data_IF_714463127470
#
_entry.id   IF_714463127470
#
_cell.length_a   1.000
_cell.length_b   1.000
_cell.length_c   1.000
_cell.angle_alpha   90.00
_cell.angle_beta   90.00
_cell.angle_gamma   90.00
#
_symmetry.space_group_name_H-M   'P 1'
#
loop_
_entity.id
_entity.type
_entity.pdbx_description
1 polymer ?
#
# COMPACT_ATOMS: atom_id res chain seq x y z
N UNK A 1 29.57 -10.43 11.60
CA UNK A 1 29.69 -10.66 13.17
C UNK A 1 28.86 -9.63 14.30
N UNK A 2 28.29 -9.98 15.54
CA UNK A 2 28.22 -9.23 16.13
C UNK A 2 28.61 -8.29 17.25
N UNK A 3 28.35 -7.25 17.43
CA UNK A 3 28.92 -6.33 18.89
C UNK A 3 28.44 -5.65 19.51
N UNK A 4 28.51 -5.53 20.81
CA UNK A 4 27.72 -5.25 21.48
C UNK A 4 28.79 -3.99 22.64
N UNK A 5 28.36 -2.56 21.85
CA UNK A 5 28.96 -1.78 22.41
C UNK A 5 29.03 -0.96 24.02
N UNK A 6 29.01 -1.20 24.59
CA UNK A 6 28.74 -0.64 26.03
C UNK A 6 29.92 1.01 26.52
N UNK A 7 28.83 2.01 25.98
CA UNK A 7 29.28 3.32 26.06
C UNK A 7 29.35 3.88 27.61
N UNK A 8 30.08 4.43 28.48
CA UNK A 8 30.25 4.30 29.89
C UNK A 8 30.61 5.99 29.73
N UNK A 9 29.87 7.00 30.47
CA UNK A 9 29.85 8.61 30.68
C UNK A 9 31.07 8.45 31.73
N UNK A 10 31.95 9.29 31.20
CA UNK A 10 33.50 9.42 31.53
C UNK A 10 33.26 11.09 32.68
N UNK A 11 32.22 11.88 31.94
CA UNK A 11 32.34 13.43 32.19
C UNK A 11 30.96 13.59 33.01
N UNK A 12 30.84 14.99 33.42
CA UNK A 12 29.57 15.19 33.99
C UNK A 12 28.63 15.72 33.35
N UNK A 13 26.92 15.29 33.33
CA UNK A 13 26.57 15.49 32.12
C UNK A 13 26.11 16.82 31.84
N UNK A 14 26.44 17.76 32.59
CA UNK A 14 26.33 18.89 31.71
C UNK A 14 27.58 19.08 30.37
N UNK A 15 28.59 18.55 30.82
CA UNK A 15 29.79 18.46 29.48
C UNK A 15 29.00 17.32 28.26
N UNK A 16 28.39 16.43 28.46
CA UNK A 16 27.52 15.27 27.68
C UNK A 16 26.38 15.86 27.47
N UNK A 17 25.59 16.28 27.99
CA UNK A 17 24.35 17.49 27.56
C UNK A 17 24.52 18.27 26.40
N UNK A 18 25.74 18.98 25.77
CA UNK A 18 25.91 19.70 24.90
C UNK A 18 26.42 19.43 23.89
N UNK A 19 26.99 17.76 24.02
CA UNK A 19 27.45 17.38 22.60
C UNK A 19 26.23 15.53 22.25
N UNK A 20 25.28 16.00 23.09
CA UNK A 20 24.02 15.17 23.02
C UNK A 20 22.85 15.29 20.86
N UNK A 21 23.11 16.13 20.61
CA UNK A 21 22.50 16.43 19.33
C UNK A 21 23.48 15.87 18.20
N UNK A 22 24.71 16.07 18.27
CA UNK A 22 25.91 15.43 17.09
C UNK A 22 25.98 13.92 17.51
N UNK A 23 25.81 13.74 18.77
CA UNK A 23 25.73 12.16 18.96
C UNK A 23 24.53 11.10 18.75
N UNK A 24 23.93 12.10 18.26
CA UNK A 24 22.31 11.75 18.12
C UNK A 24 22.21 11.48 16.69
N UNK A 25 22.87 12.89 15.93
CA UNK A 25 23.13 12.19 14.47
C UNK A 25 24.39 11.30 14.07
N UNK A 26 25.58 11.17 14.76
CA UNK A 26 26.06 10.10 14.93
C UNK A 26 25.30 8.80 14.42
N UNK A 27 24.56 8.43 15.83
CA UNK A 27 23.85 7.30 15.66
C UNK A 27 22.81 7.00 14.95
N UNK A 28 22.20 8.28 14.13
CA UNK A 28 21.16 8.03 13.03
C UNK A 28 21.97 7.82 11.71
N UNK A 29 23.09 8.66 11.83
CA UNK A 29 23.89 8.19 10.51
C UNK A 29 24.39 6.52 10.25
N UNK A 30 24.67 5.86 11.75
CA UNK A 30 24.62 4.36 11.49
C UNK A 30 23.71 3.77 11.67
N UNK A 31 22.95 3.94 12.00
CA UNK A 31 21.49 3.22 12.41
C UNK A 31 20.96 3.12 10.35
N UNK A 32 21.08 4.35 9.61
CA UNK A 32 20.73 4.37 8.43
C UNK A 32 21.43 3.67 7.40
N UNK A 33 22.75 3.28 7.99
CA UNK A 33 23.98 2.39 7.05
C UNK A 33 23.62 0.82 7.35
N UNK A 34 22.64 0.60 8.75
CA UNK A 34 22.63 -0.83 8.73
C UNK A 34 23.51 -1.26 9.65
N UNK A 35 24.55 -0.28 9.89
CA UNK A 35 25.68 -0.73 10.88
C UNK A 35 25.34 -0.76 12.60
N UNK A 36 24.25 -0.03 12.78
CA UNK A 36 23.80 -0.18 14.11
C UNK A 36 22.34 -0.84 13.82
N UNK A 37 22.18 -1.52 14.94
CA UNK A 37 20.61 -2.23 14.58
C UNK A 37 19.82 -2.14 16.06
N UNK A 38 20.84 -1.54 17.13
CA UNK A 38 20.19 -0.85 18.14
C UNK A 38 20.44 0.21 19.11
N UNK A 39 20.24 1.34 19.25
CA UNK A 39 20.62 1.82 20.51
C UNK A 39 20.08 2.80 21.53
N UNK A 40 20.50 2.25 22.88
CA UNK A 40 19.58 2.88 23.67
C UNK A 40 20.83 3.47 25.44
N UNK A 41 19.94 4.04 26.24
CA UNK A 41 20.14 4.29 27.41
C UNK A 41 20.39 2.93 28.28
N UNK A 42 21.01 2.63 29.19
CA UNK A 42 21.08 1.17 29.98
C UNK A 42 20.54 1.75 31.23
N UNK A 43 19.96 0.75 31.61
CA UNK A 43 19.24 0.77 33.06
C UNK A 43 20.08 0.11 34.51
N UNK A 44 20.90 1.30 35.08
CA UNK A 44 20.26 2.85 35.66
C UNK A 44 21.35 3.69 34.75
N UNK A 45 19.92 4.41 34.20
CA UNK A 45 20.04 5.41 33.06
C UNK A 45 21.73 6.30 33.32
N UNK A 46 22.58 6.31 34.43
CA UNK A 46 24.02 6.59 34.24
C UNK A 46 24.97 5.94 34.46
N UNK A 47 24.24 4.74 33.78
CA UNK A 47 25.71 3.57 33.38
C UNK A 47 26.01 3.63 32.30
N UNK A 48 25.47 4.63 31.26
CA UNK A 48 25.79 4.82 29.78
C UNK A 48 24.43 4.19 28.85
N UNK A 49 25.42 4.24 27.58
CA UNK A 49 24.38 3.58 26.51
C UNK A 49 24.83 2.21 25.94
N UNK A 50 24.03 1.13 25.39
CA UNK A 50 24.32 -0.02 24.72
C UNK A 50 24.30 0.21 22.89
N UNK A 51 25.02 0.24 22.68
CA UNK A 51 24.74 -0.35 21.31
C UNK A 51 24.83 -1.64 20.62
N UNK A 52 24.04 -2.31 19.87
CA UNK A 52 24.19 -3.49 18.90
C UNK A 52 24.25 -2.92 18.00
N UNK A 53 25.55 -3.33 17.37
CA UNK A 53 25.94 -3.69 16.10
C UNK A 53 26.49 -4.29 15.19
N UNK A 54 26.93 -4.42 13.97
CA UNK A 54 27.37 -6.04 13.13
C UNK A 54 28.45 -5.34 11.83
N UNK A 55 28.99 -5.63 11.77
CA UNK A 55 30.41 -5.93 10.59
C UNK A 55 31.24 -6.41 10.71
N UNK A 56 32.74 -5.83 10.46
CA UNK A 56 33.90 -6.10 10.76
C UNK A 56 34.31 -5.24 11.92
N UNK A 57 35.42 -6.38 13.05
CA UNK A 57 35.43 -5.51 14.29
C UNK A 57 36.24 -4.69 14.13
N UNK A 58 37.51 -4.17 12.86
CA UNK A 58 37.96 -2.86 12.44
C UNK A 58 37.26 -1.74 12.05
N UNK A 59 36.49 -2.11 11.42
CA UNK A 59 34.91 -1.35 10.95
C UNK A 59 34.04 -1.02 12.08
N UNK A 60 34.10 -1.32 12.89
CA UNK A 60 33.36 -0.84 14.39
C UNK A 60 34.25 -0.04 15.13
N UNK A 61 35.63 -0.39 15.40
CA UNK A 61 36.56 0.43 16.26
C UNK A 61 36.57 1.69 15.61
N UNK A 62 36.80 2.13 14.15
CA UNK A 62 36.71 3.10 13.35
C UNK A 62 35.60 3.31 13.71
N UNK A 63 34.24 3.49 13.28
CA UNK A 63 33.25 4.01 13.49
C UNK A 63 33.06 4.52 15.09
N UNK A 64 33.39 3.81 16.19
CA UNK A 64 33.15 4.41 17.56
C UNK A 64 34.55 5.49 17.64
N UNK A 65 35.72 5.30 16.88
CA UNK A 65 36.11 6.66 17.07
C UNK A 65 35.87 7.72 16.48
N UNK A 66 34.42 7.62 15.79
CA UNK A 66 33.60 8.59 15.19
C UNK A 66 33.06 9.52 16.23
N UNK A 67 32.47 9.11 17.32
CA UNK A 67 31.43 9.55 18.15
C UNK A 67 31.72 10.69 18.76
N UNK A 68 31.37 11.82 18.59
CA UNK A 68 31.53 13.06 19.16
C UNK A 68 31.87 12.98 20.81
N UNK A 69 30.83 12.36 21.18
CA UNK A 69 31.16 11.98 22.82
C UNK A 69 32.47 11.27 23.65
N UNK A 70 32.89 10.14 22.54
CA UNK A 70 34.33 9.89 22.55
C UNK A 70 35.43 10.76 22.20
N UNK A 71 35.56 11.42 21.14
CA UNK A 71 36.30 12.37 20.76
C UNK A 71 36.41 13.40 21.59
N UNK A 72 35.74 13.73 22.21
CA UNK A 72 35.91 14.95 22.73
C UNK A 72 35.96 14.14 24.35
N UNK A 73 36.15 12.79 24.64
CA UNK A 73 36.71 12.82 25.87
C UNK A 73 35.80 12.43 27.26
N UNK A 74 34.22 12.08 26.90
CA UNK A 74 33.20 12.35 27.77
C UNK A 74 32.93 10.42 27.86
N UNK A 75 33.14 9.84 26.87
CA UNK A 75 32.79 8.17 27.38
C UNK A 75 33.83 7.34 27.12
N UNK A 76 33.86 6.51 27.62
CA UNK A 76 34.51 5.26 26.87
C UNK A 76 33.87 4.04 26.46
N UNK A 77 34.07 3.51 25.37
CA UNK A 77 33.45 1.87 24.96
C UNK A 77 34.34 0.89 25.27
N UNK A 78 33.49 0.27 25.88
CA UNK A 78 33.53 -1.27 25.97
C UNK A 78 32.91 -2.29 24.91
N UNK A 79 33.77 -2.71 23.68
CA UNK A 79 33.36 -3.55 22.62
C UNK A 79 33.75 -5.36 22.62
N UNK A 80 32.22 -5.73 23.27
CA UNK A 80 32.45 -7.44 22.74
C UNK A 80 31.88 -7.59 22.07
N UNK A 81 32.70 -8.92 21.24
CA UNK A 81 32.31 -9.30 20.08
C UNK A 81 31.75 -10.89 20.27
N UNK A 82 30.57 -11.23 19.41
CA UNK A 82 29.83 -12.23 19.26
C UNK A 82 29.61 -13.06 18.09
N UNK A 83 29.68 -14.38 17.66
CA UNK A 83 29.10 -15.02 16.59
C UNK A 83 28.44 -16.14 16.48
N UNK A 84 26.79 -15.21 16.86
CA UNK A 84 26.06 -16.27 17.70
C UNK A 84 25.57 -17.66 16.89
N UNK A 85 25.88 -18.45 17.23
CA UNK A 85 25.69 -19.99 16.86
C UNK A 85 24.37 -20.57 17.02
N UNK A 86 23.63 -20.20 17.53
CA UNK A 86 22.15 -19.81 17.74
C UNK A 86 21.19 -18.94 18.02
N UNK A 87 20.45 -18.28 17.01
CA UNK A 87 19.25 -17.37 17.38
C UNK A 87 17.64 -17.43 16.89
N UNK A 88 17.26 -16.66 17.46
CA UNK A 88 15.75 -16.96 17.59
C UNK A 88 15.27 -16.72 16.09
N UNK A 89 13.59 -17.20 15.35
CA UNK A 89 13.71 -16.79 13.88
C UNK A 89 13.47 -15.47 13.37
N UNK A 90 12.84 -15.30 14.40
CA UNK A 90 12.55 -13.55 14.58
C UNK A 90 13.88 -12.33 14.18
N UNK A 91 14.73 -13.08 14.35
CA UNK A 91 16.19 -12.20 14.39
C UNK A 91 17.18 -12.43 12.98
N UNK A 92 16.85 -13.36 12.50
CA UNK A 92 17.22 -13.94 11.21
C UNK A 92 17.15 -12.66 9.94
N UNK A 93 16.42 -11.90 9.74
CA UNK A 93 16.18 -10.73 8.71
C UNK A 93 17.32 -9.59 9.29
N UNK A 94 17.48 -9.94 10.70
CA UNK A 94 18.26 -8.56 11.20
C UNK A 94 19.99 -9.01 11.42
N UNK A 95 20.08 -10.11 11.84
CA UNK A 95 21.37 -10.54 11.56
C UNK A 95 21.87 -11.13 10.71
N UNK A 96 21.30 -11.26 9.48
CA UNK A 96 21.96 -11.84 7.95
C UNK A 96 22.91 -10.68 7.59
N UNK A 97 24.21 -11.10 6.86
CA UNK A 97 24.89 -10.07 6.82
C UNK A 97 24.86 -9.36 5.37
N UNK A 98 25.67 -7.89 5.50
CA UNK A 98 25.41 -7.17 3.99
C UNK A 98 26.31 -7.64 3.27
N UNK A 99 26.32 -9.00 2.63
CA UNK A 99 28.14 -9.38 1.91
C UNK A 99 27.61 -8.47 0.80
N UNK A 100 28.56 -7.39 -0.12
CA UNK A 100 28.40 -6.54 -1.38
C UNK A 100 28.74 -8.27 -2.44
N UNK A 101 27.16 -8.35 -2.91
CA UNK A 101 27.51 -8.77 -4.25
C UNK A 101 25.42 -8.00 -4.45
N UNK A 102 25.87 -7.52 -5.95
CA UNK A 102 24.36 -6.93 -6.95
C UNK A 102 23.52 -8.66 -7.01
N UNK A 103 22.55 -9.04 -6.20
CA UNK A 103 21.69 -9.57 -6.83
C UNK A 103 20.86 -9.60 -5.29
N UNK A 104 20.11 -8.42 -5.75
CA UNK A 104 18.45 -8.45 -5.47
C UNK A 104 18.38 -9.89 -4.69
N UNK A 105 17.93 -10.14 -3.76
CA UNK A 105 16.81 -10.45 -3.25
C UNK A 105 15.58 -9.64 -3.14
N UNK A 106 15.44 -9.60 -4.34
CA UNK A 106 14.04 -8.80 -4.66
C UNK A 106 13.17 -9.69 -3.56
N UNK A 107 12.73 -8.70 -2.93
CA UNK A 107 10.73 -9.21 -2.54
C UNK A 107 10.41 -10.41 -3.46
N UNK A 108 9.49 -11.34 -3.27
CA UNK A 108 9.21 -12.13 -4.73
C UNK A 108 8.72 -11.21 -5.24
N UNK A 109 8.88 -10.99 -6.86
CA UNK A 109 8.42 -10.46 -7.39
C UNK A 109 6.49 -9.89 -7.02
N UNK A 110 6.07 -8.64 -7.24
CA UNK A 110 4.99 -8.41 -6.77
C UNK A 110 4.59 -9.15 -8.10
N UNK A 111 3.27 -10.34 -7.60
CA UNK A 111 3.09 -11.42 -8.35
C UNK A 111 2.18 -11.00 -9.70
N UNK A 112 1.95 -9.79 -9.95
CA UNK A 112 0.69 -9.20 -10.78
C UNK A 112 1.01 -8.43 -11.55
N UNK A 113 1.60 -8.71 -12.75
CA UNK A 113 1.49 -8.22 -14.02
C UNK A 113 0.52 -7.11 -14.42
N UNK A 114 0.16 -5.48 -14.21
CA UNK A 114 -0.65 -4.66 -14.61
C UNK A 114 -1.59 -4.68 -15.83
N UNK A 115 -1.37 -5.78 -17.04
CA UNK A 115 -1.56 -6.05 -17.92
C UNK A 115 -2.32 -7.70 -17.50
N UNK A 116 -1.95 -8.69 -16.42
CA UNK A 116 -2.82 -9.47 -16.34
C UNK A 116 -3.97 -9.35 -15.51
N UNK A 117 -3.67 -8.08 -14.47
CA UNK A 117 -4.88 -7.83 -13.58
C UNK A 117 -5.81 -7.02 -14.24
N UNK A 118 -5.49 -6.13 -15.42
CA UNK A 118 -6.65 -5.57 -16.33
C UNK A 118 -7.66 -6.61 -16.47
N UNK A 119 -7.19 -7.47 -16.92
CA UNK A 119 -7.22 -9.20 -18.43
C UNK A 119 -8.57 -9.45 -16.86
N UNK A 120 -8.59 -9.23 -15.45
CA UNK A 120 -9.65 -10.15 -14.92
C UNK A 120 -10.66 -9.03 -14.86
N UNK A 121 -11.46 -9.45 -16.40
CA UNK A 121 -12.98 -8.39 -16.52
C UNK A 121 -14.10 -9.60 -16.40
N UNK A 122 -15.36 -8.89 -16.45
CA UNK A 122 -16.15 -10.06 -16.77
C UNK A 122 -16.39 -10.38 -18.40
N UNK A 123 -16.98 -11.44 -18.60
CA UNK A 123 -16.49 -12.15 -20.42
C UNK A 123 -14.88 -12.42 -20.54
N UNK A 124 -14.18 -12.49 -19.62
CA UNK A 124 -12.93 -13.13 -19.77
C UNK A 124 -12.60 -14.35 -18.85
N UNK A 125 -12.31 -15.38 -20.12
CA UNK A 125 -11.40 -16.58 -20.59
C UNK A 125 -10.21 -16.81 -19.72
N UNK A 126 -10.66 -18.01 -19.06
CA UNK A 126 -9.10 -18.85 -18.20
C UNK A 126 -8.80 -17.82 -16.68
N UNK A 127 -9.49 -17.77 -16.56
CA UNK A 127 -9.75 -16.76 -15.01
C UNK A 127 -9.40 -17.83 -13.50
N UNK A 128 -9.28 -19.30 -13.68
CA UNK A 128 -8.93 -19.61 -13.12
C UNK A 128 -7.46 -19.94 -13.38
N UNK A 129 -7.76 -20.39 -14.47
CA UNK A 129 -5.65 -20.52 -14.80
C UNK A 129 -4.76 -19.10 -14.34
N UNK A 130 -5.40 -18.07 -14.49
CA UNK A 130 -4.66 -16.65 -14.35
C UNK A 130 -5.08 -16.31 -12.84
N UNK A 131 -5.71 -17.14 -12.39
CA UNK A 131 -5.67 -16.84 -10.50
C UNK A 131 -5.26 -18.24 -10.37
N UNK A 132 -4.84 -19.32 -9.94
CA UNK A 132 -4.11 -20.42 -9.84
C UNK A 132 -2.72 -19.74 -9.39
N UNK A 133 -2.41 -20.22 -8.02
CA UNK A 133 -1.30 -20.34 -7.48
C UNK A 133 -0.81 -18.43 -7.32
N UNK A 134 -1.67 -17.72 -7.65
CA UNK A 134 -1.50 -16.59 -7.12
C UNK A 134 -2.25 -15.84 -6.33
N UNK A 135 -2.15 -15.08 -5.05
CA UNK A 135 -2.42 -13.91 -4.20
C UNK A 135 -3.70 -13.40 -4.82
N UNK A 136 -4.71 -14.15 -4.68
CA UNK A 136 -6.17 -12.81 -4.80
C UNK A 136 -6.84 -11.68 -3.84
N UNK A 137 -5.84 -11.58 -2.84
CA UNK A 137 -6.18 -10.57 -2.24
C UNK A 137 -5.85 -9.23 -2.49
N UNK A 138 -4.96 -9.25 -3.39
CA UNK A 138 -4.14 -7.63 -3.72
C UNK A 138 -5.29 -7.83 -5.28
N UNK A 139 -5.66 -8.35 -5.48
CA UNK A 139 -6.64 -8.07 -6.75
C UNK A 139 -8.49 -8.73 -6.22
N UNK A 140 -8.73 -8.61 -5.54
CA UNK A 140 -9.98 -9.08 -5.13
C UNK A 140 -11.57 -8.71 -5.53
N UNK A 141 -11.11 -7.11 -5.56
CA UNK A 141 -12.14 -6.33 -6.38
C UNK A 141 -12.21 -7.17 -7.79
N UNK A 142 -11.62 -6.86 -8.17
CA UNK A 142 -11.13 -7.23 -10.06
C UNK A 142 -11.85 -8.56 -9.99
N UNK A 143 -10.55 -9.53 -9.99
CA UNK A 143 -11.30 -10.82 -9.77
C UNK A 143 -12.24 -11.18 -9.16
N UNK A 144 -12.99 -10.77 -7.98
CA UNK A 144 -14.44 -10.87 -7.70
C UNK A 144 -15.31 -10.44 -8.81
N UNK A 145 -14.96 -9.31 -9.03
CA UNK A 145 -16.27 -8.91 -10.59
C UNK A 145 -16.44 -9.98 -11.32
N UNK A 146 -15.13 -10.35 -12.08
CA UNK A 146 -14.92 -11.11 -13.34
C UNK A 146 -15.60 -12.36 -12.67
N UNK A 147 -15.26 -12.97 -11.67
CA UNK A 147 -15.58 -14.33 -11.14
C UNK A 147 -17.22 -14.65 -10.99
N UNK A 148 -17.85 -13.46 -10.26
CA UNK A 148 -19.11 -13.17 -10.01
C UNK A 148 -20.01 -13.07 -11.41
N UNK A 149 -19.62 -12.03 -12.67
CA UNK A 149 -20.05 -12.71 -13.66
C UNK A 149 -20.18 -13.86 -14.08
N UNK A 150 -19.08 -14.80 -14.19
CA UNK A 150 -18.23 -15.95 -14.84
C UNK A 150 -20.04 -17.21 -14.19
N UNK A 151 -19.86 -16.83 -13.07
CA UNK A 151 -21.08 -17.55 -12.08
C UNK A 151 -22.35 -17.37 -12.18
N UNK A 152 -22.99 -16.40 -12.53
CA UNK A 152 -24.03 -15.75 -12.82
C UNK A 152 -24.46 -16.20 -14.47
N UNK A 153 -23.70 -16.27 -15.37
CA UNK A 153 -22.89 -17.47 -16.79
C UNK A 153 -23.32 -18.55 -16.91
N UNK A 154 -23.36 -19.04 -15.35
CA UNK A 154 -23.53 -20.59 -15.04
C UNK A 154 -22.23 -21.33 -15.58
N UNK A 155 -21.12 -20.43 -15.21
CA UNK A 155 -19.75 -21.26 -15.33
C UNK A 155 -19.59 -22.13 -13.87
N UNK A 156 -19.66 -23.00 -13.23
CA UNK A 156 -19.46 -23.69 -12.14
C UNK A 156 -18.04 -23.84 -11.67
N UNK A 157 -16.68 -23.63 -12.83
CA UNK A 157 -15.60 -23.88 -12.30
C UNK A 157 -15.25 -22.43 -11.82
N UNK A 158 -16.19 -21.69 -11.88
CA UNK A 158 -15.20 -19.99 -11.40
C UNK A 158 -15.55 -20.41 -9.52
N UNK A 159 -16.46 -21.75 -8.94
CA UNK A 159 -16.98 -21.32 -7.91
C UNK A 159 -15.57 -21.72 -6.50
N UNK A 160 -14.47 -22.21 -6.90
CA UNK A 160 -13.29 -22.47 -5.99
C UNK A 160 -12.76 -21.03 -5.79
N UNK A 161 -12.21 -20.68 -6.73
CA UNK A 161 -11.96 -19.08 -6.81
C UNK A 161 -13.24 -18.00 -6.31
N UNK A 162 -13.96 -17.97 -6.46
CA UNK A 162 -15.28 -17.34 -5.78
C UNK A 162 -15.24 -17.26 -4.33
N UNK A 163 -14.85 -18.50 -3.74
CA UNK A 163 -15.09 -18.65 -2.17
C UNK A 163 -13.27 -17.91 -1.97
N UNK A 164 -12.80 -18.56 -2.41
CA UNK A 164 -11.60 -17.60 -2.28
C UNK A 164 -11.19 -15.86 -2.46
N UNK A 165 -12.09 -15.62 -3.34
CA UNK A 165 -12.16 -13.42 -3.13
C UNK A 165 -12.96 -13.99 -1.55
N UNK A 166 -14.29 -14.30 -1.72
CA UNK A 166 -15.09 -13.73 -0.65
C UNK A 166 -14.36 -13.60 1.14
N UNK A 167 -13.46 -14.90 0.70
CA UNK A 167 -12.63 -14.89 2.05
C UNK A 167 -11.39 -13.97 1.95
N UNK A 168 -11.02 -13.48 1.32
CA UNK A 168 -10.13 -12.48 0.99
C UNK A 168 -10.60 -10.79 0.90
N UNK A 169 -11.61 -10.52 0.82
CA UNK A 169 -12.60 -9.73 0.98
C UNK A 169 -12.83 -9.28 1.96
N UNK A 170 -13.36 -10.51 2.98
CA UNK A 170 -14.36 -10.34 4.23
C UNK A 170 -13.19 -10.67 5.48
N UNK A 171 -11.84 -10.65 5.02
CA UNK A 171 -11.29 -10.26 5.75
C UNK A 171 -10.07 -9.06 5.70
N UNK A 172 -9.84 -8.36 4.09
CA UNK A 172 -9.72 -7.06 4.07
C UNK A 172 -10.18 -5.89 4.55
N UNK A 173 -11.35 -6.46 4.24
CA UNK A 173 -12.73 -5.27 4.41
C UNK A 173 -12.65 -3.56 4.57
N UNK A 174 -12.65 -3.69 3.03
CA UNK A 174 -12.31 -2.79 2.24
C UNK A 174 -13.61 -1.62 1.79
N UNK A 175 -13.58 -0.76 2.05
CA UNK A 175 -15.27 -0.25 1.20
C UNK A 175 -15.58 -1.05 0.26
N UNK A 176 -16.78 -1.38 0.05
CA UNK A 176 -17.20 -2.34 -1.04
C UNK A 176 -16.58 -4.11 -0.56
N UNK A 177 -15.89 -4.01 0.52
CA UNK A 177 -15.82 -5.37 0.26
C UNK A 177 -16.71 -6.83 0.61
N UNK A 178 -17.36 -5.92 1.38
CA UNK A 178 -18.58 -6.91 2.14
C UNK A 178 -19.85 -6.77 1.21
N UNK A 179 -20.23 -5.99 0.44
CA UNK A 179 -21.16 -5.95 -0.70
C UNK A 179 -20.60 -7.08 -2.14
N UNK A 180 -19.47 -6.93 -2.22
CA UNK A 180 -18.94 -7.85 -3.45
C UNK A 180 -19.12 -9.48 -2.98
N UNK A 181 -18.46 -9.58 -1.66
CA UNK A 181 -18.44 -11.15 -0.86
C UNK A 181 -20.04 -11.23 -0.60
N UNK A 182 -20.92 -10.78 -0.64
CA UNK A 182 -22.23 -11.05 -0.15
C UNK A 182 -22.62 -11.42 -1.45
N UNK A 183 -22.38 -10.57 -2.24
CA UNK A 183 -23.11 -10.70 -4.03
C UNK A 183 -22.36 -12.29 -4.45
N UNK A 184 -21.11 -12.84 -4.46
CA UNK A 184 -20.29 -13.78 -4.65
C UNK A 184 -21.03 -15.10 -3.41
N UNK A 185 -21.89 -14.97 -2.82
CA UNK A 185 -21.68 -15.97 -1.30
C UNK A 185 -23.54 -16.10 -2.06
N UNK A 186 -24.41 -15.35 -2.63
CA UNK A 186 -25.62 -15.19 -2.71
C UNK A 186 -25.31 -16.43 -4.53
N UNK A 187 -24.56 -15.58 -5.26
CA UNK A 187 -24.49 -16.58 -6.41
C UNK A 187 -23.61 -17.83 -6.35
N UNK A 188 -22.99 -18.30 -5.86
CA UNK A 188 -22.33 -19.35 -5.08
C UNK A 188 -23.68 -20.63 -4.34
N UNK A 189 -24.69 -19.69 -4.07
CA UNK A 189 -25.78 -20.52 -3.79
C UNK A 189 -26.94 -20.56 -4.39
N UNK A 190 -26.88 -20.15 -5.82
CA UNK A 190 -27.83 -19.95 -7.08
C UNK A 190 -29.04 -19.49 -6.83
N UNK A 191 -29.01 -17.99 -4.85
CA UNK A 191 -29.54 -16.88 -4.59
C UNK A 191 -29.75 -16.11 -5.96
N UNK A 192 -31.06 -15.13 -5.75
CA UNK A 192 -31.15 -14.30 -6.84
C UNK A 192 -30.25 -13.10 -6.38
N UNK A 193 -29.95 -12.14 -7.11
CA UNK A 193 -29.06 -10.96 -6.65
C UNK A 193 -29.77 -9.99 -5.70
N UNK A 194 -29.66 -9.39 -5.02
CA UNK A 194 -29.68 -8.37 -3.96
C UNK A 194 -31.32 -7.31 -4.64
N UNK A 195 -32.55 -7.65 -3.89
CA UNK A 195 -33.35 -6.74 -4.42
C UNK A 195 -33.75 -5.49 -3.60
N UNK A 196 -33.35 -5.21 -2.57
CA UNK A 196 -32.78 -3.90 -2.22
C UNK A 196 -32.60 -2.95 -2.70
N UNK A 197 -31.31 -3.36 -3.57
CA UNK A 197 -30.39 -2.14 -4.91
C UNK A 197 -30.72 -2.24 -6.08
N UNK A 198 -31.19 -1.04 -6.82
CA UNK A 198 -31.68 -1.04 -7.58
C UNK A 198 -30.49 -1.34 -8.96
N UNK A 199 -30.32 -2.09 -9.75
CA UNK A 199 -29.33 -2.99 -10.61
C UNK A 199 -28.91 -1.16 -11.72
N UNK A 200 -27.68 -1.06 -11.98
CA UNK A 200 -27.17 -0.03 -12.64
C UNK A 200 -26.16 -0.54 -13.85
N UNK A 201 -25.69 -0.71 -15.24
CA UNK A 201 -24.98 -1.16 -15.88
C UNK A 201 -23.91 0.17 -16.24
N UNK A 202 -23.26 0.31 -14.79
CA UNK A 202 -22.26 1.12 -14.73
C UNK A 202 -20.68 0.57 -15.26
N UNK A 203 -19.76 1.51 -15.39
CA UNK A 203 -18.69 0.92 -15.55
C UNK A 203 -17.89 1.40 -14.28
N UNK A 204 -17.41 0.22 -13.61
CA UNK A 204 -17.14 0.80 -11.72
C UNK A 204 -15.14 1.57 -12.16
N UNK A 205 -14.64 1.34 -12.94
CA UNK A 205 -14.02 2.19 -13.50
C UNK A 205 -13.93 3.30 -13.21
N UNK A 206 -15.02 3.75 -14.62
CA UNK A 206 -15.14 5.05 -15.08
C UNK A 206 -15.38 5.90 -13.48
N UNK A 207 -16.07 5.23 -13.15
CA UNK A 207 -16.98 5.08 -11.29
C UNK A 207 -15.79 5.84 -10.69
N UNK A 208 -14.89 4.86 -10.24
CA UNK A 208 -14.00 5.01 -9.56
C UNK A 208 -13.47 6.19 -10.21
N UNK A 209 -12.40 6.68 -11.17
CA UNK A 209 -12.12 7.46 -11.83
C UNK A 209 -12.72 9.00 -11.86
N UNK A 210 -13.95 9.44 -11.65
CA UNK A 210 -15.00 10.45 -11.65
C UNK A 210 -14.83 10.55 -9.54
N UNK A 211 -14.73 9.47 -8.88
CA UNK A 211 -14.73 9.77 -7.99
C UNK A 211 -13.32 9.86 -7.23
N UNK A 212 -12.57 9.66 -7.69
CA UNK A 212 -10.79 9.81 -7.98
C UNK A 212 -10.36 11.29 -8.17
N UNK A 213 -11.26 11.44 -9.33
CA UNK A 213 -10.62 13.23 -9.87
C UNK A 213 -10.27 13.81 -8.37
N UNK A 214 -9.17 14.94 -8.70
CA UNK A 214 -8.85 16.18 -7.65
C UNK A 214 -10.05 16.87 -7.66
N UNK A 215 -10.08 17.68 -6.01
CA UNK A 215 -11.12 18.77 -6.74
C UNK A 215 -11.20 20.33 -7.48
N UNK A 216 -9.78 19.78 -7.96
CA UNK A 216 -9.62 21.25 -8.99
C UNK A 216 -10.14 20.97 -10.34
N UNK A 217 -10.36 19.13 -10.04
CA UNK A 217 -10.91 18.57 -11.88
C UNK A 217 -11.95 18.35 -11.89
N UNK A 218 -13.13 19.07 -10.88
CA UNK A 218 -14.28 18.99 -10.82
C UNK A 218 -15.12 17.67 -9.87
N UNK A 219 -16.89 17.64 -10.19
CA UNK A 219 -17.39 16.62 -9.97
C UNK A 219 -18.13 15.94 -11.47
N UNK A 220 -17.98 14.60 -10.92
CA UNK A 220 -18.15 14.22 -12.17
C UNK A 220 -20.03 13.79 -11.79
N UNK A 221 -20.71 12.67 -13.06
CA UNK A 221 -22.22 12.32 -12.34
C UNK A 221 -22.29 10.86 -13.18
N UNK A 222 -23.04 10.20 -12.20
CA UNK A 222 -23.97 9.55 -12.68
C UNK A 222 -25.53 9.37 -13.57
N UNK A 223 -25.06 8.64 -14.44
CA UNK A 223 -26.96 8.37 -15.09
C UNK A 223 -27.55 7.34 -14.68
N UNK A 224 -28.12 7.10 -14.04
CA UNK A 224 -28.50 5.33 -12.80
C UNK A 224 -29.08 4.75 -14.13
N UNK A 225 -29.88 5.24 -15.21
CA UNK A 225 -30.72 4.36 -16.08
C UNK A 225 -29.89 3.81 -17.27
N UNK A 226 -28.48 4.63 -17.74
CA UNK A 226 -27.77 4.15 -18.78
C UNK A 226 -26.91 3.57 -18.39
N UNK A 227 -26.17 4.04 -17.58
CA UNK A 227 -24.85 3.41 -16.44
C UNK A 227 -23.58 4.38 -17.04
N UNK A 228 -24.04 5.05 -17.49
CA UNK A 228 -23.36 6.35 -18.10
C UNK A 228 -22.57 7.30 -16.84
N UNK A 229 -20.75 7.43 -16.97
CA UNK A 229 -20.36 8.28 -16.26
C UNK A 229 -19.78 9.51 -16.86
N UNK A 230 -20.38 10.35 -16.75
CA UNK A 230 -20.08 11.96 -17.22
C UNK A 230 -18.64 12.32 -16.47
N UNK A 231 -17.96 13.11 -16.82
CA UNK A 231 -16.34 13.35 -16.13
C UNK A 231 -16.99 15.23 -15.80
N UNK A 232 -16.69 15.69 -15.07
CA UNK A 232 -16.51 16.79 -14.96
C UNK A 232 -16.45 17.92 -15.86
N UNK A 233 -15.27 17.47 -16.55
CA UNK A 233 -15.19 18.69 -17.76
C UNK A 233 -16.27 18.57 -18.56
N UNK A 234 -17.37 17.16 -18.75
CA UNK A 234 -18.35 17.44 -19.95
C UNK A 234 -19.27 18.08 -19.10
N UNK A 235 -20.10 17.84 -17.51
CA UNK A 235 -20.84 19.13 -16.87
C UNK A 235 -20.28 20.35 -17.23
N UNK A 236 -18.89 20.81 -17.22
CA UNK A 236 -18.62 22.22 -17.47
C UNK A 236 -18.62 22.83 -18.42
N UNK A 237 -18.80 21.84 -19.40
CA UNK A 237 -18.43 22.57 -21.34
C UNK A 237 -20.00 21.52 -22.03
N UNK A 238 -21.18 21.98 -21.44
CA UNK A 238 -22.05 22.04 -22.78
C UNK A 238 -23.29 22.44 -22.09
N UNK A 239 -23.26 24.21 -22.20
CA UNK A 239 -24.29 24.17 -22.94
C UNK A 239 -24.14 24.66 -24.42
N UNK A 240 -25.04 23.92 -25.07
CA UNK A 240 -24.85 23.87 -26.63
C UNK A 240 -24.35 22.79 -27.42
N UNK A 241 -25.01 21.81 -27.74
CA UNK A 241 -25.34 21.76 -29.37
C UNK A 241 -25.61 20.24 -29.64
N UNK A 242 -26.98 20.36 -29.97
CA UNK A 242 -27.83 18.88 -30.85
C UNK A 242 -27.00 17.47 -29.82
N UNK A 243 -28.01 16.81 -29.17
CA UNK A 243 -27.83 15.77 -28.91
C UNK A 243 -28.83 15.72 -27.23
N UNK A 244 -29.56 14.69 -27.39
CA UNK A 244 -30.91 14.55 -26.52
C UNK A 244 -30.64 15.22 -25.23
N UNK A 245 -31.38 15.63 -24.39
CA UNK A 245 -31.30 16.67 -23.35
C UNK A 245 -31.38 16.16 -21.89
N UNK A 246 -30.06 16.02 -21.96
CA UNK A 246 -29.82 15.19 -20.53
C UNK A 246 -30.81 15.71 -19.44
N UNK A 247 -31.62 14.74 -18.90
CA UNK A 247 -32.61 14.91 -17.72
C UNK A 247 -31.51 15.08 -16.34
N UNK A 248 -30.95 16.54 -16.18
CA UNK A 248 -30.34 16.94 -15.49
C UNK A 248 -30.36 16.39 -13.73
N UNK A 249 -32.38 16.38 -13.96
CA UNK A 249 -32.44 16.22 -12.43
C UNK A 249 -32.67 14.49 -12.36
N UNK A 250 -31.85 14.04 -13.03
CA UNK A 250 -32.07 12.26 -12.89
C UNK A 250 -30.68 11.90 -12.14
N UNK A 251 -29.58 13.04 -12.72
CA UNK A 251 -28.27 13.14 -12.58
C UNK A 251 -27.50 12.68 -11.09
N UNK A 252 -26.67 12.00 -10.93
CA UNK A 252 -26.32 11.90 -9.52
C UNK A 252 -24.79 12.12 -9.70
N UNK A 253 -24.59 13.38 -8.68
CA UNK A 253 -23.14 13.74 -8.76
C UNK A 253 -22.43 13.00 -8.10
N UNK A 254 -20.76 12.54 -8.64
CA UNK A 254 -19.85 11.78 -7.89
C UNK A 254 -18.82 13.23 -7.23
N UNK A 255 -19.10 12.97 -6.12
CA UNK A 255 -18.50 13.69 -5.51
C UNK A 255 -16.55 13.31 -5.57
N UNK A 256 -15.86 13.73 -5.76
CA UNK A 256 -14.43 13.77 -5.61
C UNK A 256 -13.97 13.31 -3.66
N UNK A 257 -13.19 12.67 -3.15
CA UNK A 257 -12.95 12.59 -2.07
C UNK A 257 -11.37 12.79 -2.09
N UNK A 258 -10.54 13.69 -1.98
CA UNK A 258 -8.95 14.14 -2.06
C UNK A 258 -8.85 13.41 -0.44
N UNK A 259 -9.46 13.56 0.83
CA UNK A 259 -9.37 12.47 1.81
C UNK A 259 -8.65 10.62 1.55
N UNK A 260 -9.60 10.31 0.60
CA UNK A 260 -9.75 9.37 0.41
C UNK A 260 -8.24 8.80 -0.62
N UNK A 261 -8.07 9.28 -1.82
CA UNK A 261 -6.73 9.41 -2.12
C UNK A 261 -5.37 9.76 -1.35
N UNK A 262 -5.90 10.32 0.02
CA UNK A 262 -4.76 10.87 0.77
C UNK A 262 -4.29 9.38 1.45
N UNK A 263 -5.17 9.11 1.72
CA UNK A 263 -5.29 7.86 3.03
C UNK A 263 -4.58 6.18 1.81
N UNK A 264 -5.11 6.60 0.86
CA UNK A 264 -4.32 5.15 -0.40
C UNK A 264 -3.46 5.63 -0.25
N UNK A 265 -2.54 6.83 -0.60
CA UNK A 265 -1.24 6.93 -0.37
C UNK A 265 -0.17 6.38 1.06
N UNK A 266 -0.96 6.72 2.16
CA UNK A 266 -0.75 6.09 3.06
C UNK A 266 -1.00 4.80 3.77
N UNK A 267 -1.80 4.32 3.45
CA UNK A 267 -1.52 2.91 3.15
C UNK A 267 -1.12 2.08 2.52
N UNK A 268 -0.88 2.55 1.29
CA UNK A 268 0.28 1.95 0.30
C UNK A 268 1.41 1.90 1.07
N UNK A 269 2.14 3.27 1.44
CA UNK A 269 3.52 3.47 1.74
C UNK A 269 3.37 2.03 3.16
N UNK A 270 2.99 1.79 3.71
CA UNK A 270 2.83 1.07 5.33
C UNK A 270 3.64 -0.14 3.99
N UNK A 271 2.43 -0.83 3.33
CA UNK A 271 2.45 -2.11 2.63
C UNK A 271 4.02 -2.12 1.46
N UNK A 272 4.75 -1.53 1.92
CA UNK A 272 5.67 -1.62 0.59
C UNK A 272 6.68 -2.44 1.53
N UNK A 273 7.20 -3.24 0.68
CA UNK A 273 8.28 -4.22 1.62
C UNK A 273 9.70 -3.56 1.95
N UNK A 274 10.48 -2.79 1.08
CA UNK A 274 11.80 -2.10 1.05
C UNK A 274 11.69 -0.84 1.80
N UNK A 275 12.20 -0.85 3.25
CA UNK A 275 12.57 -0.18 4.56
C UNK A 275 12.56 1.12 4.14
N UNK A 276 13.55 1.69 2.92
CA UNK A 276 14.27 3.02 2.38
C UNK A 276 13.34 3.16 1.87
N UNK A 277 12.54 2.80 1.37
CA UNK A 277 11.75 3.50 0.11
C UNK A 277 10.84 4.04 0.87
N UNK A 278 10.00 3.04 1.28
CA UNK A 278 8.84 3.07 2.66
C UNK A 278 9.17 4.32 3.65
N UNK A 279 10.27 4.47 3.70
CA UNK A 279 10.73 5.51 5.10
C UNK A 279 10.97 6.74 3.53
N UNK A 280 11.26 7.36 2.45
CA UNK A 280 10.76 8.21 1.53
C UNK A 280 9.78 8.67 0.98
N UNK A 281 9.16 7.13 0.87
CA UNK A 281 7.84 7.76 0.81
C UNK A 281 6.95 7.92 1.77
N UNK A 282 6.67 7.85 3.13
CA UNK A 282 6.58 8.20 4.39
C UNK A 282 6.71 10.00 4.26
N UNK A 283 7.98 10.20 4.26
CA UNK A 283 8.68 11.77 4.51
C UNK A 283 7.83 12.56 3.02
N UNK A 284 7.63 11.95 1.75
CA UNK A 284 6.96 12.84 0.95
C UNK A 284 5.66 13.13 0.91
N UNK A 285 4.80 12.30 2.08
CA UNK A 285 3.12 12.66 2.37
C UNK A 285 3.32 13.58 3.65
N UNK A 286 4.18 14.41 4.04
CA UNK A 286 4.50 15.43 4.81
C UNK A 286 3.93 16.95 3.72
N UNK A 287 3.39 17.81 4.09
CA UNK A 287 2.97 18.94 3.92
C UNK A 287 2.58 19.33 2.23
N UNK A 288 2.82 20.58 1.52
CA UNK A 288 1.84 21.05 0.30
C UNK A 288 2.51 20.46 -0.90
N UNK A 289 1.42 19.50 -1.47
CA UNK A 289 2.21 18.71 -2.63
C UNK A 289 2.70 17.20 -2.60
N UNK A 290 2.17 16.39 -0.98
CA UNK A 290 2.49 15.40 -0.94
C UNK A 290 1.84 14.37 -2.02
N UNK A 291 0.35 14.26 -2.68
CA UNK A 291 0.56 13.33 -4.05
C UNK A 291 1.48 13.81 -5.17
N UNK A 292 1.41 14.92 -5.66
CA UNK A 292 2.88 14.68 -6.68
C UNK A 292 4.28 14.70 -6.27
N UNK A 293 4.52 14.24 -5.00
CA UNK A 293 5.76 14.07 -4.35
C UNK A 293 6.08 12.46 -4.90
N UNK A 294 4.56 11.89 -3.84
CA UNK A 294 4.67 10.54 -3.72
C UNK A 294 4.63 9.98 -4.80
N UNK A 295 3.49 10.19 -6.17
CA UNK A 295 3.64 9.62 -7.40
C UNK A 295 4.65 9.63 -8.19
N UNK A 296 5.60 10.90 -8.41
CA UNK A 296 6.97 10.78 -9.03
C UNK A 296 7.72 10.37 -8.16
N UNK A 297 7.83 9.70 -7.12
CA UNK A 297 8.84 9.18 -6.11
C UNK A 297 8.24 7.41 -6.72
N UNK A 298 7.07 7.08 -6.96
CA UNK A 298 6.62 5.65 -7.13
C UNK A 298 7.16 5.61 -8.71
N UNK A 299 6.68 6.53 -9.94
CA UNK A 299 7.30 6.27 -11.11
C UNK A 299 8.56 6.34 -11.53
N UNK A 300 9.60 7.41 -10.27
CA UNK A 300 10.74 6.83 -10.18
C UNK A 300 11.45 5.75 -10.10
N UNK A 301 10.65 5.01 -9.20
CA UNK A 301 11.51 3.58 -8.86
C UNK A 301 10.82 2.71 -9.39
N UNK A 302 9.41 2.49 -10.41
CA UNK A 302 8.92 1.90 -11.48
C UNK A 302 8.99 0.49 -10.70
N UNK A 303 9.07 -0.74 -11.94
CA UNK A 303 8.85 -2.16 -11.85
C UNK A 303 7.46 -2.64 -11.04
N UNK A 304 8.01 -3.07 -10.23
CA UNK A 304 7.02 -3.58 -8.90
C UNK A 304 6.00 -2.69 -8.51
N UNK A 305 6.96 -1.87 -8.14
CA UNK A 305 6.54 -0.44 -6.93
C UNK A 305 5.26 0.20 -7.82
N UNK A 306 5.58 0.58 -9.23
CA UNK A 306 4.89 1.07 -10.15
C UNK A 306 3.73 0.51 -10.22
N UNK A 307 3.85 -1.13 -10.22
CA UNK A 307 2.92 -2.20 -10.47
C UNK A 307 2.00 -2.74 -9.44
N UNK A 308 2.56 -2.36 -8.35
CA UNK A 308 1.85 -2.57 -6.95
C UNK A 308 1.37 -1.13 -6.60
N UNK A 309 1.89 -0.16 -7.00
CA UNK A 309 1.10 1.14 -6.83
C UNK A 309 -0.49 1.17 -7.74
N UNK A 310 -0.19 0.62 -8.58
CA UNK A 310 -1.75 0.66 -9.86
C UNK A 310 -2.55 -0.09 -9.51
N UNK A 311 -2.26 -1.39 -9.28
CA UNK A 311 -3.36 -2.18 -8.45
C UNK A 311 -3.85 -2.14 -7.14
N UNK A 312 -2.96 -1.31 -6.28
CA UNK A 312 -3.42 -0.91 -4.68
C UNK A 312 -4.45 0.10 -5.42
N UNK A 313 -4.33 0.98 -6.08
CA UNK A 313 -5.06 2.37 -6.07
C UNK A 313 -6.63 1.88 -6.61
N UNK A 314 -6.49 1.16 -8.16
CA UNK A 314 -7.15 0.69 -8.61
C UNK A 314 -8.35 -0.24 -7.62
N UNK A 315 -7.73 -1.11 -7.22
CA UNK A 315 -8.63 -1.58 -6.46
C UNK A 315 -9.12 -0.78 -5.02
N UNK A 316 -8.80 -0.15 -4.56
CA UNK A 316 -9.47 0.62 -3.46
C UNK A 316 -10.25 1.48 -4.07
N UNK A 317 -10.62 1.93 -5.54
CA UNK A 317 -11.15 2.89 -6.16
C UNK A 317 -12.52 1.96 -6.81
N UNK A 318 -12.12 0.81 -7.03
CA UNK A 318 -13.55 0.12 -7.74
C UNK A 318 -14.67 -0.65 -6.46
N UNK A 319 -13.31 -0.85 -5.37
CA UNK A 319 -14.12 -1.10 -3.93
C UNK A 319 -15.06 0.26 -3.45
N UNK A 320 -14.48 1.12 -3.37
CA UNK A 320 -14.97 2.77 -3.30
C UNK A 320 -16.01 2.97 -4.54
N UNK A 321 -15.99 2.67 -5.47
CA UNK A 321 -17.34 3.30 -6.50
C UNK A 321 -18.52 1.90 -6.26
N UNK A 322 -18.61 0.73 -5.71
CA UNK A 322 -19.65 0.04 -5.06
C UNK A 322 -19.90 0.35 -4.22
N UNK A 323 -19.65 0.56 -3.00
CA UNK A 323 -19.67 1.26 -1.85
C UNK A 323 -20.81 2.49 -2.17
N UNK A 324 -19.78 3.19 -2.71
CA UNK A 324 -20.71 4.70 -3.42
C UNK A 324 -21.98 4.52 -3.72
N UNK A 325 -22.32 3.49 -4.82
CA UNK A 325 -23.11 2.60 -5.66
C UNK A 325 -24.50 2.37 -4.59
N UNK A 326 -24.10 2.04 -3.21
CA UNK A 326 -24.67 1.20 -2.63
C UNK A 326 -25.45 2.32 -1.64
N UNK A 327 -24.58 3.31 -1.13
CA UNK A 327 -25.06 4.46 -0.49
C UNK A 327 -26.16 5.24 -0.60
N UNK A 328 -26.19 5.13 -2.45
CA UNK A 328 -27.01 5.48 -3.13
C UNK A 328 -28.11 5.10 -3.62
N UNK A 329 -28.20 3.72 -3.06
CA UNK A 329 -29.46 2.83 -3.65
C UNK A 329 -29.06 2.09 -4.60
N UNK A 330 -28.50 1.89 -5.52
CA UNK A 330 -27.77 1.41 -6.40
C UNK A 330 -26.61 0.11 -6.32
N UNK A 331 -26.64 -1.33 -7.22
CA UNK A 331 -25.56 -1.84 -7.27
C UNK A 331 -25.18 -2.29 -8.81
N UNK A 332 -23.90 -2.81 -8.87
CA UNK A 332 -23.34 -3.36 -10.84
C UNK A 332 -24.46 -4.82 -10.96
N UNK A 333 -24.69 -4.40 -12.03
CA UNK A 333 -25.92 -5.33 -12.75
C UNK A 333 -24.93 -6.31 -13.77
N UNK A 334 -25.19 -7.14 -14.59
CA UNK A 334 -24.92 -8.10 -15.15
C UNK A 334 -24.12 -7.56 -16.43
N UNK A 335 -24.37 -6.03 -16.76
CA UNK A 335 -23.74 -5.64 -18.20
C UNK A 335 -22.30 -4.83 -17.14
N UNK A 336 -22.33 -4.59 -16.28
CA UNK A 336 -21.22 -3.70 -15.77
C UNK A 336 -20.24 -4.12 -16.41
N UNK A 337 -19.12 -3.30 -16.81
CA UNK A 337 -18.21 -3.45 -17.32
C UNK A 337 -17.01 -3.27 -16.38
N UNK A 338 -15.51 -3.89 -17.36
CA UNK A 338 -13.95 -2.92 -16.06
C UNK A 338 -13.52 -3.28 -17.92
N UNK A 339 -13.15 -1.74 -18.07
CA UNK A 339 -12.13 -1.54 -19.49
C UNK A 339 -11.00 -2.17 -19.38
#
# INVERSE_FOLDING_TARGET
MLHVLILRYTADAEAVASHLPDHIGYLDKHHSRGLFLLSGRTLPAESGEVILARGERDEIEAVAGQDPLFRHGLCAYEILSADPGLSHPDLSTLLGSPTASSNTVSAPPFPWAVQEYRGLRPGATGLDTVLSGKPVGVVAHRAGTAVLAALRAGQPEAADTARRCVRELRERDWPGDGLLADALDRALEDEAADTELAPVPVDLEDLADAAGSGPAEGEGALDPVTGEVLPAAFLEFDALQDGDELDWDRLITVESDSTDAYRDMADFTETVADVDLRGRLRQRLDGRGAFRRFKNTVHGEGGDTLSSWTIFSEERGLGRARQWLADHGYRPDERTALR
#
